data_IF_603549345174
#
_entry.id   IF_603549345174
#
_cell.length_a   1.000
_cell.length_b   1.000
_cell.length_c   1.000
_cell.angle_alpha   90.00
_cell.angle_beta   90.00
_cell.angle_gamma   90.00
#
_symmetry.space_group_name_H-M   'P 1'
#
loop_
_entity.id
_entity.type
_entity.pdbx_description
1 polymer ?
#
# COMPACT_ATOMS: atom_id res chain seq x y z
N UNK A 1 -11.67 -3.57 -8.42
CA UNK A 1 -11.42 -2.32 -9.09
C UNK A 1 -12.64 -1.20 -7.95
N UNK A 2 -13.82 -1.65 -7.68
CA UNK A 2 -14.63 -0.51 -7.01
C UNK A 2 -13.77 -0.56 -5.66
N UNK A 3 -13.26 -1.62 -4.59
CA UNK A 3 -12.18 -1.25 -3.46
C UNK A 3 -11.20 -0.77 -3.39
N UNK A 4 -10.24 -0.58 -4.84
CA UNK A 4 -9.40 0.19 -4.98
C UNK A 4 -9.91 1.49 -5.00
N UNK A 5 -10.60 2.21 -6.20
CA UNK A 5 -11.32 3.37 -6.29
C UNK A 5 -11.84 4.03 -5.17
N UNK A 6 -12.34 3.39 -3.82
CA UNK A 6 -12.81 3.50 -2.40
C UNK A 6 -11.84 4.07 -1.89
N UNK A 7 -10.50 3.12 -1.96
CA UNK A 7 -9.90 3.62 -0.87
C UNK A 7 -8.45 4.81 -1.20
N UNK A 8 -8.74 4.66 -2.96
CA UNK A 8 -7.89 5.83 -3.29
C UNK A 8 -8.44 7.42 -2.68
N UNK A 9 -10.00 7.23 -3.16
CA UNK A 9 -10.84 8.64 -2.98
C UNK A 9 -10.58 8.54 -1.37
N UNK A 10 -10.99 7.77 -0.29
CA UNK A 10 -10.86 8.18 0.77
C UNK A 10 -9.26 8.72 1.22
N UNK A 11 -8.16 8.18 0.54
CA UNK A 11 -6.66 8.82 1.06
C UNK A 11 -6.81 10.01 0.53
N UNK A 12 -7.26 10.35 -0.45
CA UNK A 12 -6.70 12.03 -1.38
C UNK A 12 -7.51 12.74 -0.70
N UNK A 13 -9.32 12.19 -0.40
CA UNK A 13 -10.07 12.97 0.42
C UNK A 13 -9.53 13.68 1.69
N UNK A 14 -9.07 12.52 2.45
CA UNK A 14 -8.15 12.98 3.64
C UNK A 14 -7.23 13.73 3.43
N UNK A 15 -6.37 13.83 2.60
CA UNK A 15 -4.95 14.62 2.13
C UNK A 15 -5.72 16.09 2.02
N UNK A 16 -6.76 16.14 0.87
CA UNK A 16 -6.99 17.27 0.81
C UNK A 16 -7.84 18.17 1.61
N UNK A 17 -8.42 17.51 3.11
CA UNK A 17 -8.79 17.94 4.33
C UNK A 17 -7.70 18.35 5.37
N UNK A 18 -7.00 17.63 5.27
CA UNK A 18 -5.45 17.84 5.87
C UNK A 18 -4.32 19.10 5.05
N UNK A 19 -4.60 19.27 4.07
CA UNK A 19 -3.85 20.29 3.22
C UNK A 19 -4.70 21.77 3.71
N UNK A 20 -6.19 21.68 3.35
CA UNK A 20 -6.52 23.15 3.55
C UNK A 20 -7.13 23.64 4.89
N UNK A 21 -7.26 22.70 6.12
CA UNK A 21 -7.29 22.53 7.23
C UNK A 21 -6.48 22.72 8.52
N UNK A 22 -5.75 21.67 8.03
CA UNK A 22 -4.89 21.29 8.95
C UNK A 22 -3.22 21.06 9.12
N UNK A 23 -2.69 22.03 7.83
CA UNK A 23 -1.51 21.73 7.84
C UNK A 23 -0.34 22.57 8.59
N UNK A 24 -1.31 23.91 8.95
CA UNK A 24 0.07 24.57 10.04
C UNK A 24 -0.77 24.12 11.60
N UNK A 25 -1.47 22.79 11.66
CA UNK A 25 -1.65 22.28 13.53
C UNK A 25 -0.99 21.32 13.74
N UNK A 26 -0.18 21.52 14.95
CA UNK A 26 0.39 19.86 15.77
C UNK A 26 -0.42 20.12 16.68
N UNK A 27 -1.29 18.73 16.60
CA UNK A 27 -1.63 18.36 17.63
C UNK A 27 -0.55 17.19 18.61
N UNK A 28 -0.20 17.24 20.10
CA UNK A 28 0.10 15.93 20.78
C UNK A 28 -0.59 15.07 21.75
N UNK A 29 -0.62 14.16 21.31
CA UNK A 29 -0.74 13.03 22.46
C UNK A 29 0.01 12.47 23.31
N UNK A 30 0.07 11.39 24.08
CA UNK A 30 0.36 10.57 24.86
C UNK A 30 2.21 10.93 25.46
N UNK A 31 1.77 12.50 25.79
CA UNK A 31 3.27 13.18 26.24
C UNK A 31 4.04 13.62 24.85
N UNK A 32 3.29 13.43 23.83
CA UNK A 32 4.22 13.59 22.48
C UNK A 32 4.87 12.89 21.44
N UNK A 33 4.51 11.03 22.17
CA UNK A 33 5.03 10.21 21.26
C UNK A 33 4.20 9.65 20.11
N UNK A 34 2.96 10.38 20.47
CA UNK A 34 1.04 10.28 18.73
C UNK A 34 1.09 11.48 18.46
N UNK A 35 0.88 11.74 17.35
CA UNK A 35 0.00 13.51 17.12
C UNK A 35 -0.55 13.37 15.61
N UNK A 36 -1.22 14.30 15.37
CA UNK A 36 -1.15 15.17 14.14
C UNK A 36 -0.17 15.93 13.48
N UNK A 37 0.32 16.25 12.80
CA UNK A 37 0.97 17.16 12.41
C UNK A 37 1.27 17.68 10.85
N UNK A 38 0.34 17.56 10.11
CA UNK A 38 0.75 17.49 8.66
C UNK A 38 1.39 18.58 8.03
N UNK A 39 2.74 17.77 7.14
CA UNK A 39 3.46 18.22 6.63
C UNK A 39 3.82 17.52 4.98
N UNK A 40 4.00 18.37 4.51
CA UNK A 40 4.55 18.11 2.94
C UNK A 40 6.02 18.14 3.17
N UNK A 41 6.53 16.49 2.66
CA UNK A 41 7.51 15.62 3.32
C UNK A 41 7.88 15.41 1.33
N UNK A 42 9.08 16.49 1.23
CA UNK A 42 9.65 16.80 -0.13
C UNK A 42 11.14 15.80 -0.43
N UNK A 43 11.57 16.17 0.55
CA UNK A 43 13.04 15.54 0.35
C UNK A 43 12.89 13.90 0.49
N UNK A 44 11.74 13.60 1.23
CA UNK A 44 11.81 12.19 2.49
C UNK A 44 9.99 11.51 1.22
N UNK A 45 10.33 11.42 0.20
CA UNK A 45 9.07 11.48 -0.95
C UNK A 45 8.41 9.91 -1.05
N UNK A 46 9.35 9.06 -0.04
CA UNK A 46 8.75 7.81 -0.28
C UNK A 46 9.69 7.07 1.32
N UNK A 47 9.05 5.91 2.06
CA UNK A 47 9.88 5.46 3.83
C UNK A 47 10.61 4.73 3.15
N UNK A 48 11.48 4.24 1.52
CA UNK A 48 11.72 3.59 0.92
C UNK A 48 13.09 4.41 1.13
N UNK A 49 12.76 5.64 0.58
CA UNK A 49 14.17 6.59 0.57
C UNK A 49 14.31 7.19 1.59
N UNK A 50 13.39 7.20 2.82
CA UNK A 50 14.06 7.71 4.47
C UNK A 50 14.86 6.31 4.71
N UNK A 51 14.58 4.92 4.80
CA UNK A 51 14.68 4.51 5.45
C UNK A 51 16.30 3.72 4.96
N UNK A 52 16.50 4.01 3.22
CA UNK A 52 17.48 3.74 3.13
C UNK A 52 18.69 4.77 2.97
N UNK A 53 18.24 5.85 2.94
CA UNK A 53 18.73 7.45 2.38
C UNK A 53 20.02 7.00 1.02
N UNK A 54 18.99 6.71 -0.08
CA UNK A 54 19.78 6.02 -1.31
C UNK A 54 20.36 7.76 -2.34
N UNK A 55 19.54 8.41 -1.46
CA UNK A 55 19.55 9.89 -2.66
C UNK A 55 19.11 9.54 -3.81
N UNK A 56 17.84 8.63 -4.24
CA UNK A 56 17.04 8.30 -5.30
C UNK A 56 15.63 10.05 -5.47
N UNK A 57 15.86 10.40 -6.54
CA UNK A 57 15.51 11.24 -7.03
C UNK A 57 13.95 10.84 -7.38
N UNK A 58 12.72 12.16 -7.20
CA UNK A 58 11.51 11.94 -7.69
C UNK A 58 10.63 11.08 -9.02
N UNK A 59 11.62 11.58 -9.95
CA UNK A 59 11.68 10.89 -11.28
C UNK A 59 11.95 9.50 -11.27
N UNK A 60 12.96 8.93 -10.94
CA UNK A 60 13.22 7.60 -10.63
C UNK A 60 11.99 6.96 -10.18
N UNK A 61 11.88 7.62 -8.66
CA UNK A 61 10.78 7.09 -7.33
C UNK A 61 9.30 6.70 -8.40
N UNK A 62 8.74 7.79 -9.62
CA UNK A 62 7.55 7.73 -10.17
C UNK A 62 7.49 6.18 -11.05
N UNK A 63 8.79 6.21 -11.67
CA UNK A 63 8.96 5.27 -12.68
C UNK A 63 8.96 3.96 -11.74
N UNK A 64 9.62 3.56 -10.93
CA UNK A 64 9.67 2.91 -10.11
C UNK A 64 8.15 2.31 -9.57
N UNK A 65 7.42 3.67 -9.31
CA UNK A 65 5.99 3.11 -8.79
C UNK A 65 5.18 2.83 -10.12
N UNK A 66 5.14 3.78 -11.39
CA UNK A 66 4.51 2.92 -12.19
C UNK A 66 5.07 1.45 -12.60
N UNK A 67 5.99 0.94 -12.64
CA UNK A 67 6.57 -0.26 -12.72
C UNK A 67 6.04 -1.10 -12.20
N UNK A 68 6.33 -1.02 -10.55
CA UNK A 68 5.61 -1.73 -9.75
C UNK A 68 3.94 -2.07 -9.78
N UNK A 69 2.96 -0.89 -9.78
CA UNK A 69 2.01 -0.68 -10.58
C UNK A 69 1.71 -1.71 -11.73
N UNK A 70 2.45 -1.46 -12.94
CA UNK A 70 2.49 -2.27 -14.10
C UNK A 70 2.35 -3.85 -14.13
N UNK A 71 2.96 -4.57 -12.63
CA UNK A 71 3.07 -5.61 -12.15
C UNK A 71 2.06 -6.09 -11.05
N UNK A 72 1.60 -5.58 -10.91
CA UNK A 72 0.42 -5.88 -9.73
C UNK A 72 -0.35 -5.78 -10.42
N UNK A 73 -0.81 -5.15 -11.67
CA UNK A 73 -1.98 -5.32 -12.46
C UNK A 73 -2.00 -6.06 -13.02
N UNK A 74 -0.41 -6.68 -13.80
CA UNK A 74 -0.58 -7.91 -14.58
C UNK A 74 -0.62 -9.35 -13.51
N UNK A 75 -0.30 -9.12 -12.36
CA UNK A 75 -0.52 -10.23 -10.92
C UNK A 75 -2.22 -10.35 -11.03
N UNK A 76 -2.55 -9.26 -10.81
CA UNK A 76 -4.17 -9.20 -10.51
C UNK A 76 -4.61 -9.46 -11.69
N UNK A 77 -4.46 -9.80 -13.08
CA UNK A 77 -5.32 -10.55 -13.96
C UNK A 77 -4.92 -11.95 -14.34
N UNK A 78 -3.43 -12.21 -14.00
CA UNK A 78 -3.10 -13.80 -14.08
C UNK A 78 -3.94 -14.28 -12.82
N UNK A 79 -4.34 -13.61 -11.49
CA UNK A 79 -5.03 -14.58 -10.83
C UNK A 79 -6.63 -14.87 -10.28
N UNK A 80 -6.78 -13.57 -11.98
CA UNK A 80 -8.86 -14.31 -12.36
C UNK A 80 -8.65 -15.01 -13.58
N UNK A 81 -7.62 -14.69 -13.93
CA UNK A 81 -7.77 -15.94 -14.95
C UNK A 81 -7.10 -17.25 -14.86
N UNK A 82 -6.59 -17.56 -14.09
CA UNK A 82 -6.46 -18.94 -13.18
C UNK A 82 -7.28 -19.10 -12.61
N UNK A 83 -8.00 -18.43 -12.21
CA UNK A 83 -9.19 -18.82 -11.01
C UNK A 83 -8.80 -19.22 -9.47
N UNK A 84 -7.55 -18.50 -8.77
CA UNK A 84 -6.34 -18.50 -8.05
C UNK A 84 -7.50 -17.13 -7.48
N UNK A 85 -8.25 -16.57 -8.47
CA UNK A 85 -8.19 -15.02 -7.26
C UNK A 85 -9.76 -15.25 -5.81
N UNK A 86 -9.07 -15.57 -5.00
CA UNK A 86 -10.11 -15.79 -3.66
C UNK A 86 -10.07 -14.17 -2.91
N UNK A 87 -11.36 -14.14 -1.98
CA UNK A 87 -11.32 -12.98 -1.09
C UNK A 87 -10.04 -12.42 -0.20
N UNK A 88 -9.39 -13.30 0.30
CA UNK A 88 -7.73 -12.49 0.97
C UNK A 88 -7.05 -11.92 -0.38
N UNK A 89 -6.62 -12.52 -1.20
CA UNK A 89 -5.71 -12.43 -2.58
C UNK A 89 -6.49 -11.19 -3.31
N UNK A 90 -7.31 -10.60 -3.18
CA UNK A 90 -8.22 -9.69 -3.87
C UNK A 90 -8.19 -8.31 -2.83
N UNK A 91 -8.27 -8.41 -1.69
CA UNK A 91 -8.11 -7.48 -0.35
C UNK A 91 -6.86 -7.20 -0.61
N UNK A 92 -5.55 -8.06 -0.23
CA UNK A 92 -4.05 -7.98 0.14
C UNK A 92 -3.93 -7.26 -1.85
N UNK A 93 -4.36 -7.53 -2.94
CA UNK A 93 -3.72 -6.82 -3.88
C UNK A 93 -4.45 -5.47 -4.35
N UNK A 94 -5.74 -5.47 -4.25
CA UNK A 94 -6.72 -4.72 -3.54
C UNK A 94 -5.99 -2.86 -3.53
N UNK A 95 -5.03 -3.26 -1.64
CA UNK A 95 -4.27 -2.32 -1.15
C UNK A 95 -2.85 -1.98 -1.16
N UNK A 96 -2.38 -2.74 -1.95
CA UNK A 96 -1.00 -2.95 -2.61
C UNK A 96 -1.23 -1.79 -4.37
N UNK A 97 -2.60 -2.17 -4.84
CA UNK A 97 -2.61 -0.88 -6.38
C UNK A 97 -3.23 0.21 -5.38
N UNK A 98 -3.76 -0.18 -4.38
CA UNK A 98 -4.54 1.56 -4.25
C UNK A 98 -3.39 2.40 -3.62
N UNK A 99 -2.74 1.95 -2.55
CA UNK A 99 -1.23 2.53 -1.75
C UNK A 99 -0.06 3.18 -3.05
N UNK A 100 -0.34 2.33 -3.94
CA UNK A 100 0.93 2.57 -5.35
C UNK A 100 0.37 3.78 -6.04
N UNK A 101 -1.13 3.71 -6.38
CA UNK A 101 -2.04 4.97 -6.77
C UNK A 101 -2.03 6.18 -6.34
N UNK A 102 -1.85 5.87 -4.76
CA UNK A 102 -1.95 7.22 -4.18
C UNK A 102 -0.35 8.23 -3.87
N UNK A 103 0.49 6.64 -3.87
CA UNK A 103 1.86 7.22 -3.70
C UNK A 103 2.68 8.12 -5.41
N UNK A 104 1.77 7.57 -6.25
CA UNK A 104 1.74 8.17 -7.58
C UNK A 104 1.40 9.18 -8.00
N UNK A 105 -0.21 9.83 -7.40
CA UNK A 105 -0.41 10.53 -7.50
C UNK A 105 0.20 11.75 -6.43
N UNK A 106 0.44 11.38 -5.11
CA UNK A 106 1.53 12.26 -4.38
C UNK A 106 2.70 13.21 -5.27
N UNK A 107 3.19 12.27 -5.62
CA UNK A 107 4.89 12.50 -6.26
C UNK A 107 4.39 13.15 -7.91
N UNK A 108 3.22 13.25 -8.49
CA UNK A 108 2.97 13.90 -9.48
C UNK A 108 2.40 15.66 -9.30
N UNK A 109 1.42 15.20 -8.63
CA UNK A 109 0.22 16.32 -8.08
C UNK A 109 1.74 17.53 -7.11
N UNK A 110 1.82 16.72 -5.81
CA UNK A 110 2.00 17.42 -4.47
C UNK A 110 3.62 17.54 -4.90
N UNK A 111 4.41 17.17 -6.00
CA UNK A 111 6.11 16.59 -5.61
C UNK A 111 6.49 16.40 -4.55
N UNK A 112 5.87 15.50 -3.70
CA UNK A 112 5.88 15.04 -2.40
C UNK A 112 4.92 14.07 -2.03
N UNK A 113 4.28 14.37 -0.42
CA UNK A 113 4.11 13.89 0.31
C UNK A 113 3.36 13.98 0.96
N UNK A 114 1.81 14.52 1.72
CA UNK A 114 1.51 14.94 3.11
C UNK A 114 1.21 13.49 3.82
N UNK A 115 2.52 13.84 4.67
CA UNK A 115 2.20 13.05 6.09
C UNK A 115 1.40 13.48 7.37
N UNK A 116 0.41 12.72 8.34
CA UNK A 116 -0.49 13.81 9.01
C UNK A 116 -0.72 13.32 10.16
N UNK A 117 0.23 11.72 10.19
CA UNK A 117 0.14 11.35 11.49
C UNK A 117 1.52 10.88 11.65
N UNK A 118 1.99 11.12 13.20
CA UNK A 118 3.27 10.48 13.43
C UNK A 118 3.38 9.68 14.81
N UNK A 119 4.49 9.01 14.77
CA UNK A 119 4.56 8.43 15.92
C UNK A 119 6.16 8.25 16.32
N UNK A 120 6.39 8.58 17.45
CA UNK A 120 7.73 8.75 17.59
C UNK A 120 8.41 10.08 16.45
N UNK A 121 9.51 9.57 16.05
CA UNK A 121 10.37 10.17 15.01
C UNK A 121 9.37 9.76 13.03
N UNK A 122 8.72 8.66 13.22
CA UNK A 122 8.24 8.12 11.83
C UNK A 122 6.98 9.36 11.67
N UNK A 123 6.68 9.63 10.63
CA UNK A 123 5.79 10.20 9.99
C UNK A 123 4.97 9.67 8.54
N UNK A 124 3.30 9.57 8.70
CA UNK A 124 3.17 8.27 8.05
C UNK A 124 1.62 8.51 7.41
N UNK A 125 0.95 8.57 6.15
CA UNK A 125 -0.11 8.76 5.96
C UNK A 125 -0.89 7.45 5.67
N UNK A 126 -2.48 7.24 4.89
CA UNK A 126 -3.07 6.10 4.81
C UNK A 126 -2.73 5.45 3.99
N UNK A 127 -2.25 6.04 2.67
CA UNK A 127 -1.33 5.34 1.64
C UNK A 127 -0.61 4.16 2.49
N UNK A 128 0.86 4.37 3.01
CA UNK A 128 1.55 3.80 3.94
C UNK A 128 1.05 2.47 4.52
N UNK A 129 -0.04 3.21 5.60
CA UNK A 129 -0.96 2.22 5.95
C UNK A 129 -1.09 0.95 5.00
N UNK A 130 -1.99 1.56 4.46
CA UNK A 130 -2.28 0.52 2.97
C UNK A 130 -0.81 -0.63 2.25
N UNK A 131 -0.23 0.10 2.29
CA UNK A 131 1.05 -0.72 2.15
C UNK A 131 1.94 -1.96 2.85
N UNK A 132 1.85 -1.23 4.27
CA UNK A 132 2.23 -1.93 5.06
C UNK A 132 1.27 -2.95 5.59
N UNK A 133 -0.16 -3.12 5.65
CA UNK A 133 -1.07 -4.04 6.36
C UNK A 133 -1.02 -4.80 5.23
N UNK A 134 -1.23 -4.32 4.18
CA UNK A 134 -1.20 -5.57 2.78
C UNK A 134 0.12 -5.90 3.04
N UNK A 135 1.49 -5.51 3.24
CA UNK A 135 2.53 -6.57 3.50
C UNK A 135 2.67 -7.72 3.69
N UNK A 136 2.27 -6.92 5.30
CA UNK A 136 1.87 -8.35 6.31
C UNK A 136 0.62 -9.38 6.24
N UNK A 137 -0.31 -8.59 6.46
CA UNK A 137 -1.66 -9.29 5.33
C UNK A 137 -0.99 -10.70 4.19
N UNK A 138 -0.05 -10.19 3.18
CA UNK A 138 0.48 -10.89 2.29
C UNK A 138 1.32 -12.01 2.60
N UNK A 139 2.07 -12.10 4.04
CA UNK A 139 2.93 -12.89 4.94
C UNK A 139 2.32 -13.77 5.40
N UNK A 140 1.62 -12.98 6.47
CA UNK A 140 0.29 -14.30 7.17
C UNK A 140 -0.47 -15.05 6.30
N UNK A 141 -1.00 -15.05 5.05
CA UNK A 141 -1.56 -15.63 4.12
C UNK A 141 -0.68 -16.54 3.11
N UNK A 142 0.45 -16.12 3.19
CA UNK A 142 1.84 -17.00 2.49
C UNK A 142 2.31 -18.27 3.84
N UNK A 143 2.36 -18.02 5.11
CA UNK A 143 2.85 -18.53 5.70
C UNK A 143 1.62 -19.66 6.86
N UNK A 144 0.13 -19.21 6.09
CA UNK A 144 -0.62 -20.49 6.51
C UNK A 144 -0.03 -21.68 6.07
N UNK A 145 -0.16 -22.58 7.24
CA UNK A 145 -0.10 -24.12 6.53
C UNK A 145 -1.25 -24.17 5.21
N UNK A 146 -0.78 -24.72 4.67
CA UNK A 146 -1.97 -25.12 3.31
C UNK A 146 -1.75 -26.77 3.77
N UNK A 147 -2.92 -27.70 3.91
CA UNK A 147 -2.99 -29.14 4.43
C UNK A 147 -3.40 -29.37 2.76
N UNK A 148 -2.11 -29.28 2.25
CA UNK A 148 -2.07 -29.48 0.74
C UNK A 148 -2.09 -31.26 0.65
N UNK A 149 -2.56 -31.88 1.95
CA UNK A 149 -2.94 -33.49 1.95
C UNK A 149 -4.36 -33.51 1.54
N UNK A 150 -4.83 -33.22 0.48
CA UNK A 150 -6.37 -33.90 0.31
C UNK A 150 -6.84 -33.20 -1.17
N UNK A 151 -6.17 -33.22 -2.28
CA UNK A 151 -7.11 -33.71 -3.32
C UNK A 151 -5.78 -34.27 -4.45
N UNK A 152 -5.06 -34.79 -4.64
CA UNK A 152 -4.70 -35.86 -5.52
C UNK A 152 -5.88 -37.34 -5.33
N UNK A 153 -6.94 -36.92 -5.17
CA UNK A 153 -7.97 -38.13 -5.61
C UNK A 153 -7.07 -39.04 -6.49
N UNK A 154 -6.36 -40.09 -6.65
CA UNK A 154 -5.86 -40.97 -7.34
C UNK A 154 -7.26 -41.56 -8.26
N UNK A 155 -6.93 -40.74 -9.35
CA UNK A 155 -7.85 -41.84 -10.38
C UNK A 155 -7.28 -42.55 -10.58
N UNK A 156 -8.33 -43.81 -9.57
CA UNK A 156 -7.75 -45.56 -9.64
C UNK A 156 -8.09 -45.46 -11.06
N UNK A 157 -6.99 -45.69 -12.34
CA UNK A 157 -7.69 -46.10 -13.31
C UNK A 157 -8.43 -47.45 -12.65
N UNK A 158 -9.60 -48.34 -13.95
CA UNK A 158 -10.49 -49.45 -13.56
C UNK A 158 -9.44 -50.38 -13.93
N UNK A 159 -9.04 -51.28 -12.70
CA UNK A 159 -8.45 -52.58 -12.79
C UNK A 159 -9.67 -53.30 -13.99
N UNK A 160 -8.97 -53.65 -14.91
CA UNK A 160 -9.60 -54.76 -15.60
C UNK A 160 -10.77 -54.60 -17.00
#
# INVERSE_FOLDING_TARGET
MTIILLLVIIDLSIKTIMYFNFINTHIKFLGGYLGIAPTINRDQISEFETQFNIGINTPTLIILNVFILTILFYIYYRFIKTGYMNLHIRVIIAMFISGSICSLIDKIVLRGSINYFYVNTWAFDLKDIYLYTSLLYLIFYLLKPTNFTAKVQIKKLPNE
#
